data_IF_167289648951
#
_entry.id   IF_167289648951
#
_cell.length_a   1.000
_cell.length_b   1.000
_cell.length_c   1.000
_cell.angle_alpha   90.00
_cell.angle_beta   90.00
_cell.angle_gamma   90.00
#
_symmetry.space_group_name_H-M   'P 1'
#
loop_
_entity.id
_entity.type
_entity.pdbx_description
1 polymer ?
#
# COMPACT_ATOMS: atom_id res chain seq x y z
N UNK A 1 -33.52 11.96 -20.28
CA UNK A 1 -32.81 10.97 -19.35
C UNK A 1 -32.18 11.55 -18.24
N UNK A 2 -32.47 11.09 -17.49
CA UNK A 2 -31.92 12.16 -15.57
C UNK A 2 -30.74 11.75 -15.85
N UNK A 3 -29.60 12.08 -14.86
CA UNK A 3 -28.25 12.36 -15.24
C UNK A 3 -28.15 11.37 -13.61
N UNK A 4 -28.97 10.98 -12.93
CA UNK A 4 -28.90 10.28 -11.50
C UNK A 4 -28.78 8.87 -11.89
N UNK A 5 -29.81 8.59 -12.90
CA UNK A 5 -29.95 7.09 -13.40
C UNK A 5 -28.51 6.38 -14.07
N UNK A 6 -27.93 7.42 -14.71
CA UNK A 6 -26.69 6.73 -15.61
C UNK A 6 -25.55 6.19 -14.13
N UNK A 7 -25.37 6.99 -13.27
CA UNK A 7 -24.64 7.39 -12.02
C UNK A 7 -25.07 6.24 -10.89
N UNK A 8 -25.90 6.08 -10.64
CA UNK A 8 -26.44 4.86 -10.13
C UNK A 8 -26.54 3.51 -10.88
N UNK A 9 -26.72 3.46 -11.98
CA UNK A 9 -26.52 1.90 -12.44
C UNK A 9 -24.27 1.40 -12.92
N UNK A 10 -23.87 3.29 -12.83
CA UNK A 10 -22.38 2.76 -12.96
C UNK A 10 -21.70 2.18 -11.50
N UNK A 11 -21.91 3.04 -10.52
CA UNK A 11 -21.97 2.26 -9.22
C UNK A 11 -22.67 0.68 -8.85
N UNK A 12 -23.27 0.88 -9.06
CA UNK A 12 -24.08 -0.79 -9.50
C UNK A 12 -23.17 -1.62 -10.00
N UNK A 13 -22.73 -1.28 -10.83
CA UNK A 13 -21.74 -2.49 -11.61
C UNK A 13 -20.50 -2.52 -11.54
N UNK A 14 -20.07 -1.68 -10.85
CA UNK A 14 -18.54 -1.27 -10.48
C UNK A 14 -18.68 -2.18 -8.63
N UNK A 15 -19.67 -1.96 -8.26
CA UNK A 15 -19.87 -2.61 -6.70
C UNK A 15 -20.19 -4.38 -7.62
N UNK A 16 -20.46 -4.55 -8.19
CA UNK A 16 -20.90 -5.96 -8.64
C UNK A 16 -19.15 -6.28 -9.14
N UNK A 17 -18.74 -5.70 -9.67
CA UNK A 17 -17.69 -6.08 -10.41
C UNK A 17 -16.21 -6.14 -9.18
N UNK A 18 -16.02 -5.28 -8.42
CA UNK A 18 -15.67 -5.07 -6.96
C UNK A 18 -15.83 -6.81 -6.35
N UNK A 19 -16.91 -6.87 -6.01
CA UNK A 19 -18.10 -8.26 -5.21
C UNK A 19 -17.13 -9.34 -6.11
N UNK A 20 -17.42 -9.60 -7.12
CA UNK A 20 -16.81 -10.43 -8.45
C UNK A 20 -15.48 -10.75 -8.08
N UNK A 21 -14.78 -9.30 -8.42
CA UNK A 21 -12.88 -9.88 -7.95
C UNK A 21 -12.51 -10.74 -6.66
N UNK A 22 -13.44 -9.65 -5.52
CA UNK A 22 -13.08 -10.25 -4.44
C UNK A 22 -13.51 -12.11 -4.31
N UNK A 23 -14.67 -12.16 -4.49
CA UNK A 23 -14.87 -13.94 -5.09
C UNK A 23 -13.87 -14.85 -5.55
N UNK A 24 -13.16 -14.37 -6.35
CA UNK A 24 -12.66 -15.03 -7.33
C UNK A 24 -11.60 -14.75 -6.91
N UNK A 25 -10.88 -13.95 -5.85
CA UNK A 25 -9.38 -14.31 -5.36
C UNK A 25 -9.61 -15.11 -4.08
N UNK A 26 -10.91 -15.43 -3.24
CA UNK A 26 -10.77 -15.99 -2.61
C UNK A 26 -10.99 -17.58 -3.01
N UNK A 27 -11.34 -17.62 -3.97
CA UNK A 27 -11.77 -18.88 -4.46
C UNK A 27 -9.99 -19.42 -5.31
N UNK A 28 -9.37 -18.50 -5.54
CA UNK A 28 -7.75 -18.92 -5.68
C UNK A 28 -7.13 -18.58 -5.05
N UNK A 29 -7.27 -18.53 -3.93
CA UNK A 29 -6.75 -18.38 -2.44
C UNK A 29 -6.94 -20.13 -1.88
N UNK A 30 -7.80 -20.51 -1.77
CA UNK A 30 -8.58 -21.51 -1.53
C UNK A 30 -7.64 -22.90 -2.17
N UNK A 31 -7.66 -22.87 -3.85
CA UNK A 31 -7.38 -23.56 -4.37
C UNK A 31 -5.86 -23.84 -4.24
N UNK A 32 -5.01 -22.23 -4.21
CA UNK A 32 -3.12 -22.70 -4.38
C UNK A 32 -3.20 -22.90 -2.58
N UNK A 33 -3.84 -23.06 -1.83
CA UNK A 33 -4.01 -23.32 -0.27
C UNK A 33 -3.99 -24.84 0.00
N UNK A 34 -4.47 -25.57 -0.75
CA UNK A 34 -4.65 -26.91 -1.18
C UNK A 34 -3.44 -27.46 -2.18
N UNK A 35 -2.83 -26.31 -2.60
CA UNK A 35 -1.51 -27.26 -3.15
C UNK A 35 -1.70 -26.65 -4.89
N UNK A 36 -2.61 -25.92 -5.36
CA UNK A 36 -3.09 -26.10 -6.69
C UNK A 36 -1.83 -24.71 -7.38
N UNK A 37 -0.84 -25.30 -7.71
CA UNK A 37 -0.01 -24.58 -8.51
C UNK A 37 -0.19 -23.14 -9.45
N UNK A 38 -1.34 -23.55 -10.13
CA UNK A 38 -1.90 -22.85 -11.15
C UNK A 38 -2.40 -21.76 -11.13
N UNK A 39 -3.47 -22.03 -10.25
CA UNK A 39 -4.43 -21.02 -9.05
C UNK A 39 -3.07 -19.97 -7.98
N UNK A 40 -1.97 -20.41 -7.57
CA UNK A 40 -1.17 -19.34 -7.31
C UNK A 40 -0.70 -18.77 -8.68
N UNK A 41 0.08 -19.29 -9.58
CA UNK A 41 0.62 -18.60 -10.56
C UNK A 41 -0.65 -17.32 -10.80
N UNK A 42 -1.48 -17.18 -10.99
CA UNK A 42 -2.96 -16.43 -11.20
C UNK A 42 -2.51 -15.65 -9.92
N UNK A 43 -2.44 -15.86 -8.80
CA UNK A 43 -2.61 -14.85 -7.49
C UNK A 43 -0.89 -14.14 -8.10
N UNK A 44 0.27 -14.50 -8.39
CA UNK A 44 1.35 -14.11 -8.50
C UNK A 44 1.19 -12.65 -9.68
N UNK A 45 0.45 -13.25 -10.85
CA UNK A 45 0.09 -12.17 -11.98
C UNK A 45 -0.35 -11.45 -11.54
N UNK A 46 -1.48 -11.43 -10.53
CA UNK A 46 -2.66 -9.85 -10.37
C UNK A 46 -1.92 -9.18 -9.53
N UNK A 47 -1.10 -10.24 -8.30
CA UNK A 47 -0.42 -8.80 -7.59
C UNK A 47 1.08 -8.83 -7.96
N UNK A 48 1.90 -9.28 -8.66
CA UNK A 48 3.42 -9.15 -9.06
C UNK A 48 3.80 -7.39 -9.10
N UNK A 49 2.64 -6.84 -9.81
CA UNK A 49 2.80 -5.45 -10.42
C UNK A 49 2.47 -4.31 -9.31
N UNK A 50 1.44 -4.67 -8.37
CA UNK A 50 1.33 -3.80 -7.26
C UNK A 50 2.87 -3.91 -6.58
N UNK A 51 2.85 -5.39 -5.99
CA UNK A 51 3.87 -5.36 -5.23
C UNK A 51 5.53 -5.09 -5.57
N UNK A 52 5.27 -5.60 -6.67
CA UNK A 52 7.06 -4.73 -7.30
C UNK A 52 6.90 -2.99 -7.51
N UNK A 53 6.08 -2.35 -7.36
CA UNK A 53 5.82 -0.81 -7.16
C UNK A 53 5.68 -0.50 -6.19
N UNK A 54 5.02 -1.27 -4.99
CA UNK A 54 5.09 -0.88 -3.94
C UNK A 54 6.37 -0.79 -3.27
N UNK A 55 7.23 -1.93 -3.46
CA UNK A 55 8.45 -2.12 -2.95
C UNK A 55 9.95 -1.00 -3.77
N UNK A 56 9.79 -0.72 -5.39
CA UNK A 56 10.30 0.19 -5.66
C UNK A 56 10.38 1.45 -4.97
N UNK A 57 9.26 1.78 -4.37
CA UNK A 57 9.49 2.99 -4.00
C UNK A 57 9.40 2.57 -2.50
N UNK A 58 9.40 2.11 -2.13
CA UNK A 58 10.04 1.42 -0.04
C UNK A 58 11.60 1.94 -0.49
N UNK A 59 11.96 0.70 -1.63
CA UNK A 59 13.67 0.48 -2.12
C UNK A 59 14.52 2.02 -2.52
N UNK A 60 13.96 3.05 -2.69
CA UNK A 60 14.17 4.40 -3.49
C UNK A 60 14.72 3.87 -4.50
N UNK A 61 13.82 3.11 -5.77
CA UNK A 61 14.07 3.15 -7.26
C UNK A 61 15.19 2.24 -7.46
N UNK A 62 15.70 1.49 -6.45
CA UNK A 62 16.32 0.38 -6.50
C UNK A 62 16.12 -1.03 -6.72
N UNK A 63 15.33 -1.49 -7.98
CA UNK A 63 14.92 -2.29 -8.79
C UNK A 63 15.16 -3.70 -8.68
N UNK A 64 16.08 -3.98 -8.52
CA UNK A 64 17.29 -5.19 -7.99
C UNK A 64 16.49 -5.77 -6.99
N UNK A 65 17.06 -4.58 -5.88
CA UNK A 65 16.28 -5.10 -4.61
C UNK A 65 14.71 -5.22 -4.38
N UNK A 66 14.32 -4.29 -5.04
CA UNK A 66 12.50 -4.80 -4.79
C UNK A 66 12.00 -5.88 -5.64
N UNK A 67 12.39 -6.15 -6.73
CA UNK A 67 12.04 -7.50 -7.10
C UNK A 67 12.55 -8.57 -6.51
N UNK A 68 14.22 -8.88 -5.72
CA UNK A 68 14.64 -9.82 -4.89
C UNK A 68 13.33 -9.92 -3.50
N UNK A 69 12.99 -8.67 -3.35
CA UNK A 69 12.06 -8.67 -2.67
C UNK A 69 10.59 -9.25 -2.70
N UNK A 70 10.04 -9.17 -3.71
CA UNK A 70 8.80 -9.28 -4.13
C UNK A 70 8.98 -10.62 -4.41
N UNK A 71 9.88 -11.50 -4.87
CA UNK A 71 10.18 -12.94 -4.95
C UNK A 71 10.29 -13.48 -3.78
N UNK A 72 11.20 -13.09 -2.99
CA UNK A 72 10.67 -13.91 -1.48
C UNK A 72 9.40 -13.31 -0.74
N UNK A 73 8.94 -12.50 -0.87
CA UNK A 73 7.57 -12.43 -0.06
C UNK A 73 6.38 -13.50 -1.45
N UNK A 74 6.78 -13.70 -2.46
CA UNK A 74 5.93 -15.14 -3.07
C UNK A 74 6.39 -16.15 -2.65
N UNK A 75 7.83 -16.39 -2.35
CA UNK A 75 7.99 -17.90 -2.06
C UNK A 75 7.37 -18.07 -0.57
N UNK A 76 7.68 -17.18 0.24
CA UNK A 76 7.26 -17.20 1.72
C UNK A 76 5.61 -17.70 1.26
N UNK A 77 5.08 -16.23 0.94
CA UNK A 77 3.03 -16.70 0.73
C UNK A 77 3.18 -18.05 0.27
N UNK A 78 3.70 -18.86 -0.90
CA UNK A 78 3.01 -20.24 -0.83
C UNK A 78 3.58 -20.53 -0.08
N UNK A 79 4.90 -20.87 0.89
CA UNK A 79 4.49 -21.90 1.67
C UNK A 79 3.89 -21.49 2.81
N UNK A 80 3.48 -20.44 3.44
CA UNK A 80 2.62 -19.98 4.93
C UNK A 80 1.53 -19.92 4.06
N UNK A 81 0.52 -19.87 2.76
CA UNK A 81 -0.90 -20.18 1.98
C UNK A 81 -1.29 -21.22 2.95
N UNK A 82 -1.24 -22.35 3.28
CA UNK A 82 -2.03 -23.63 4.08
C UNK A 82 -2.23 -22.99 5.15
N UNK A 83 -1.96 -21.95 5.95
CA UNK A 83 -2.32 -21.11 7.38
C UNK A 83 -2.93 -19.97 6.86
N UNK A 84 -2.82 -19.73 6.15
CA UNK A 84 -4.14 -18.45 5.63
C UNK A 84 -4.98 -18.12 5.95
N UNK A 85 -5.66 -17.72 7.08
CA UNK A 85 -6.88 -17.65 7.42
C UNK A 85 -8.20 -17.03 6.86
N UNK A 86 -7.76 -16.02 5.87
CA UNK A 86 -8.39 -15.09 4.84
C UNK A 86 -9.18 -13.88 6.08
N UNK A 87 -8.24 -13.52 7.37
CA UNK A 87 -8.54 -12.37 8.08
C UNK A 87 -8.56 -11.08 7.60
N UNK A 88 -7.75 -11.12 6.51
CA UNK A 88 -7.41 -10.22 5.65
C UNK A 88 -7.36 -10.31 4.57
N UNK A 89 -7.39 -9.65 3.39
CA UNK A 89 -7.27 -9.50 1.87
C UNK A 89 -5.94 -9.93 2.06
N UNK A 90 -5.45 -11.19 0.69
CA UNK A 90 -4.55 -11.22 0.66
C UNK A 90 -3.25 -10.48 0.12
N UNK A 91 -3.97 -9.29 -0.64
CA UNK A 91 -2.89 -8.21 -0.63
C UNK A 91 -2.16 -8.24 0.59
N UNK A 92 -2.83 -7.60 1.67
CA UNK A 92 -2.38 -6.80 2.48
C UNK A 92 -1.48 -8.02 3.16
N UNK A 93 -2.33 -9.47 3.58
CA UNK A 93 -1.26 -10.67 3.80
C UNK A 93 -0.21 -10.55 3.23
N UNK A 94 0.49 -10.55 1.82
CA UNK A 94 1.56 -10.47 1.38
C UNK A 94 2.37 -9.67 1.62
N UNK A 95 1.16 -8.26 1.55
CA UNK A 95 2.26 -6.68 1.53
C UNK A 95 2.77 -6.75 3.01
N UNK A 96 2.60 -7.67 4.47
CA UNK A 96 2.99 -8.21 5.72
C UNK A 96 4.26 -8.92 5.09
N UNK A 97 4.43 -10.24 4.14
CA UNK A 97 5.07 -10.88 4.02
C UNK A 97 6.60 -9.92 3.41
N UNK A 98 6.08 -9.46 2.67
CA UNK A 98 7.49 -8.32 2.02
C UNK A 98 8.19 -7.48 3.21
N UNK A 99 7.28 -7.17 3.87
CA UNK A 99 7.45 -5.92 4.80
C UNK A 99 8.46 -6.90 6.08
N UNK A 100 7.60 -7.79 6.70
CA UNK A 100 8.75 -8.82 7.12
C UNK A 100 10.57 -9.48 6.71
N UNK A 101 10.27 -9.27 5.71
CA UNK A 101 11.81 -9.32 5.07
C UNK A 101 12.23 -8.69 4.92
N UNK A 102 11.80 -6.74 4.61
CA UNK A 102 12.70 -5.53 4.71
C UNK A 102 13.06 -5.31 6.35
N UNK A 103 12.23 -6.12 7.39
CA UNK A 103 12.70 -5.70 8.58
C UNK A 103 13.64 -6.73 9.09
N UNK A 104 13.41 -8.06 8.80
CA UNK A 104 14.57 -9.14 9.21
C UNK A 104 16.52 -8.14 8.32
N UNK A 105 16.48 -7.68 7.34
CA UNK A 105 17.56 -6.46 6.82
C UNK A 105 18.21 -5.80 7.47
N UNK A 106 17.14 -5.42 8.55
CA UNK A 106 17.06 -3.62 9.40
C UNK A 106 16.18 -4.15 10.50
N UNK A 107 17.00 -4.69 11.69
CA UNK A 107 16.72 -4.73 12.98
C UNK A 107 16.03 -3.82 13.51
N UNK A 108 15.96 -2.42 13.00
CA UNK A 108 14.90 -1.47 14.14
C UNK A 108 14.38 -0.25 13.03
N UNK A 109 13.07 -0.36 12.90
CA UNK A 109 12.62 1.44 12.30
C UNK A 109 12.74 1.68 13.28
N UNK A 110 14.09 2.57 13.73
CA UNK A 110 14.02 3.45 14.90
C UNK A 110 12.30 3.70 15.35
N UNK A 111 11.83 3.41 16.80
CA UNK A 111 10.78 3.83 17.49
C UNK A 111 11.20 5.48 17.80
N UNK A 112 10.62 6.30 16.98
CA UNK A 112 11.08 7.66 17.18
C UNK A 112 9.92 7.79 18.34
N UNK A 113 10.84 8.76 19.52
CA UNK A 113 10.28 9.63 20.34
C UNK A 113 9.23 10.54 19.91
N UNK A 114 7.54 9.82 20.92
CA UNK A 114 6.57 10.42 20.26
C UNK A 114 6.45 11.50 21.19
N UNK A 115 6.62 12.93 21.31
CA UNK A 115 5.37 13.67 21.57
C UNK A 115 4.12 13.89 20.99
N UNK A 116 3.21 13.39 21.11
CA UNK A 116 1.39 13.28 20.29
C UNK A 116 1.41 15.10 19.87
N UNK A 117 1.24 15.77 19.08
CA UNK A 117 0.70 17.04 18.91
C UNK A 117 -1.13 16.49 18.61
N UNK A 118 -2.07 17.07 20.19
CA UNK A 118 -3.10 17.06 19.98
C UNK A 118 -3.81 17.55 18.52
N UNK A 119 -4.77 16.40 18.40
CA UNK A 119 -6.18 16.55 17.64
C UNK A 119 -5.73 17.45 16.21
N UNK A 120 -5.75 16.72 14.95
CA UNK A 120 -6.51 16.60 13.83
C UNK A 120 -6.99 15.43 12.97
N UNK A 121 -8.44 15.21 13.83
CA UNK A 121 -9.31 14.04 12.68
C UNK A 121 -9.73 15.01 11.26
N UNK A 122 -9.59 14.86 10.23
CA UNK A 122 -9.99 15.11 9.05
C UNK A 122 -9.46 13.98 8.30
N UNK A 123 -10.32 13.06 7.86
CA UNK A 123 -9.64 12.38 6.06
C UNK A 123 -10.97 12.87 5.11
N UNK A 124 -9.45 13.44 4.76
CA UNK A 124 -10.38 14.24 3.46
C UNK A 124 -9.61 13.53 2.11
N UNK A 125 -10.55 13.04 1.73
CA UNK A 125 -10.07 12.73 0.37
C UNK A 125 -9.59 13.90 -0.86
N UNK A 126 -8.83 14.10 -0.96
CA UNK A 126 -8.37 15.34 -2.08
C UNK A 126 -8.37 14.93 -3.13
N UNK A 127 -8.75 15.17 -4.34
CA UNK A 127 -9.17 14.96 -5.97
C UNK A 127 -8.01 15.42 -6.37
N UNK A 128 -7.23 14.45 -6.83
CA UNK A 128 -5.60 14.95 -7.62
C UNK A 128 -6.22 15.22 -9.17
N UNK A 129 -6.62 16.41 -9.77
CA UNK A 129 -6.07 17.04 -10.94
C UNK A 129 -5.00 16.26 -11.71
N UNK A 130 -5.22 15.18 -12.39
CA UNK A 130 -3.82 14.72 -13.54
C UNK A 130 -3.73 16.29 -14.64
N UNK A 131 -2.25 16.52 -14.24
CA UNK A 131 -1.71 17.31 -15.59
C UNK A 131 -0.01 17.19 -15.07
N UNK A 132 0.53 16.42 -16.26
CA UNK A 132 1.78 16.48 -16.78
C UNK A 132 2.56 15.85 -15.40
N UNK A 133 3.37 14.84 -16.12
CA UNK A 133 4.43 13.57 -15.30
C UNK A 133 4.31 13.77 -13.59
N UNK A 134 3.30 13.76 -13.41
CA UNK A 134 3.18 13.79 -11.84
C UNK A 134 3.42 12.71 -11.08
N UNK A 135 4.23 11.35 -11.69
CA UNK A 135 4.67 10.10 -11.26
C UNK A 135 6.43 10.67 -10.79
N UNK A 136 7.21 11.42 -11.96
CA UNK A 136 8.45 11.51 -11.55
C UNK A 136 8.47 12.58 -10.52
N UNK A 137 7.62 13.39 -10.43
CA UNK A 137 7.37 14.52 -9.76
C UNK A 137 7.03 13.74 -7.92
N UNK A 138 5.69 12.89 -7.82
CA UNK A 138 5.61 12.20 -7.23
C UNK A 138 6.95 11.12 -6.06
N UNK A 139 7.39 10.36 -7.11
CA UNK A 139 9.08 9.31 -6.60
C UNK A 139 9.42 10.42 -6.28
N UNK A 140 10.09 11.91 -7.10
CA UNK A 140 10.89 12.72 -6.38
C UNK A 140 10.61 12.94 -5.06
N UNK A 141 9.30 13.50 -5.10
CA UNK A 141 8.36 14.37 -3.39
C UNK A 141 8.54 13.37 -2.38
N UNK A 142 8.32 11.85 -2.66
CA UNK A 142 8.64 10.47 -2.06
C UNK A 142 9.83 10.58 -1.52
N UNK A 143 11.06 10.77 -1.98
CA UNK A 143 12.56 10.89 -1.84
C UNK A 143 12.59 11.81 -0.77
N UNK A 144 12.34 12.70 -0.96
CA UNK A 144 12.64 13.83 0.32
C UNK A 144 12.07 13.46 2.17
N UNK A 145 11.22 12.38 1.92
CA UNK A 145 10.70 12.09 3.16
C UNK A 145 11.78 11.62 3.98
N UNK A 146 11.67 11.69 5.01
CA UNK A 146 12.38 10.51 6.33
C UNK A 146 12.25 8.83 5.83
N UNK A 147 12.61 7.92 6.10
CA UNK A 147 12.66 6.65 5.81
C UNK A 147 10.78 5.98 6.51
N UNK A 148 10.51 6.59 7.85
CA UNK A 148 9.76 6.39 8.87
C UNK A 148 8.77 7.03 8.27
N UNK A 149 8.50 8.00 7.60
CA UNK A 149 7.43 8.86 6.87
C UNK A 149 7.11 8.59 5.56
N UNK A 150 7.83 7.86 5.16
CA UNK A 150 8.15 7.51 3.70
C UNK A 150 7.22 5.90 3.76
N UNK A 151 7.62 5.23 4.56
CA UNK A 151 7.08 3.99 5.08
C UNK A 151 5.14 3.84 5.05
N UNK A 152 5.40 4.89 6.18
CA UNK A 152 3.62 4.87 6.70
C UNK A 152 3.12 5.54 5.84
N UNK A 153 3.33 6.48 4.90
CA UNK A 153 2.50 7.00 3.63
C UNK A 153 2.76 6.06 2.54
N UNK A 154 3.57 5.09 2.38
CA UNK A 154 3.08 4.13 1.39
C UNK A 154 2.19 3.27 1.87
N UNK A 155 2.52 2.68 2.83
CA UNK A 155 1.26 2.19 3.47
C UNK A 155 0.00 2.43 3.52
N UNK A 156 -0.20 3.43 3.81
CA UNK A 156 -1.51 4.18 4.25
C UNK A 156 -2.32 4.45 2.77
N UNK A 157 -1.35 5.05 1.76
CA UNK A 157 -2.11 5.61 0.76
C UNK A 157 -1.67 4.53 -0.89
N UNK A 158 -0.45 4.17 -0.58
CA UNK A 158 0.00 3.40 -1.92
C UNK A 158 -0.31 1.90 -1.67
N UNK A 159 -0.80 1.39 -0.35
CA UNK A 159 -0.78 -0.09 -0.61
C UNK A 159 -2.56 -0.57 0.10
N UNK A 160 -2.99 0.93 0.09
CA UNK A 160 -4.56 0.93 0.76
C UNK A 160 -4.85 -0.03 1.97
N UNK A 161 -4.47 0.74 2.90
CA UNK A 161 -3.97 0.11 4.28
C UNK A 161 -4.76 0.70 5.40
N UNK A 162 -5.77 0.22 5.80
CA UNK A 162 -5.88 1.27 6.99
C UNK A 162 -4.73 1.59 8.31
N UNK A 163 -4.75 2.75 9.16
CA UNK A 163 -3.64 2.81 9.68
C UNK A 163 -3.30 2.25 10.86
N UNK A 164 -4.13 1.19 11.60
CA UNK A 164 -4.34 -0.10 12.35
C UNK A 164 -3.20 -1.12 11.50
N UNK A 165 -3.42 -1.41 10.43
CA UNK A 165 -2.76 -2.26 9.73
C UNK A 165 -1.50 -1.82 9.17
N UNK A 166 -1.13 -1.12 8.96
CA UNK A 166 0.29 -0.42 8.30
C UNK A 166 1.16 -0.03 9.54
N UNK A 167 0.37 0.15 10.78
CA UNK A 167 0.78 0.10 12.17
C UNK A 167 1.22 -1.29 12.62
N UNK A 168 0.31 -2.18 12.66
CA UNK A 168 0.93 -3.81 12.90
C UNK A 168 2.00 -3.93 12.08
N UNK A 169 1.97 -3.76 10.57
CA UNK A 169 2.69 -4.42 9.73
C UNK A 169 4.43 -3.94 9.64
N UNK A 170 4.53 -2.26 10.42
CA UNK A 170 5.89 -1.54 11.07
C UNK A 170 6.11 -2.02 12.32
N UNK A 171 5.19 -2.82 12.93
CA UNK A 171 5.17 -2.66 14.51
C UNK A 171 5.71 -1.36 15.50
N UNK A 172 4.78 -0.55 14.91
CA UNK A 172 4.28 0.65 15.31
C UNK A 172 3.61 0.95 16.57
N UNK A 173 3.10 1.55 17.49
CA UNK A 173 2.01 2.10 18.19
C UNK A 173 1.06 3.24 17.15
N UNK A 174 -0.31 3.09 16.93
CA UNK A 174 -1.02 3.49 16.27
C UNK A 174 -0.89 4.96 15.93
N UNK A 175 -0.60 5.80 17.23
CA UNK A 175 -0.42 7.24 17.19
C UNK A 175 0.96 7.49 16.42
N UNK A 176 1.96 6.78 16.37
CA UNK A 176 3.20 7.13 15.79
C UNK A 176 2.91 7.06 14.59
N UNK A 177 1.93 5.91 14.01
CA UNK A 177 1.65 6.12 12.63
C UNK A 177 1.12 7.34 12.20
N UNK A 178 0.08 7.64 13.13
CA UNK A 178 -0.67 8.65 12.31
C UNK A 178 0.35 9.84 12.62
N UNK A 179 0.88 10.37 13.42
CA UNK A 179 1.98 11.24 13.61
C UNK A 179 3.27 11.13 12.35
N UNK A 180 3.77 10.55 11.89
CA UNK A 180 4.37 10.03 10.75
C UNK A 180 3.69 10.01 9.13
N UNK A 181 2.57 9.86 8.93
CA UNK A 181 1.37 9.99 7.90
C UNK A 181 1.31 11.70 7.93
N UNK A 182 0.86 12.12 9.32
CA UNK A 182 0.73 13.61 9.23
C UNK A 182 2.00 14.65 8.74
N UNK A 183 2.78 14.38 9.28
CA UNK A 183 4.81 14.53 8.72
C UNK A 183 4.74 14.59 7.49
N UNK A 184 4.27 13.05 7.13
CA UNK A 184 4.62 13.51 5.44
C UNK A 184 4.01 14.36 4.35
N UNK A 185 2.19 14.38 5.04
CA UNK A 185 1.27 14.95 4.01
C UNK A 185 1.80 16.63 3.87
N UNK A 186 2.16 17.18 5.18
CA UNK A 186 3.04 18.11 5.28
C UNK A 186 4.16 18.55 5.08
N UNK A 187 5.03 17.44 4.73
CA UNK A 187 6.52 17.99 3.83
C UNK A 187 6.09 17.89 2.62
N UNK A 188 5.09 16.44 1.87
CA UNK A 188 4.81 16.52 0.79
C UNK A 188 3.65 18.04 0.24
N UNK A 189 3.03 18.66 0.73
CA UNK A 189 2.10 19.75 0.60
C UNK A 189 3.27 20.95 0.39
N UNK A 190 4.10 21.21 1.40
CA UNK A 190 4.81 22.46 1.20
C UNK A 190 5.93 21.85 -0.14
N UNK A 191 6.40 21.20 -0.57
CA UNK A 191 7.09 20.72 -1.84
C UNK A 191 6.37 20.95 -2.91
N UNK A 192 5.43 20.51 -2.94
CA UNK A 192 3.80 20.69 -3.82
C UNK A 192 3.80 21.95 -4.25
N UNK A 193 3.21 23.02 -2.82
CA UNK A 193 2.88 24.17 -3.60
C UNK A 193 4.16 24.85 -3.80
N UNK A 194 5.31 24.74 -3.48
CA UNK A 194 7.00 25.18 -3.95
C UNK A 194 7.28 24.57 -5.62
N UNK A 195 6.68 24.04 -5.61
CA UNK A 195 6.89 23.51 -7.40
C UNK A 195 4.99 24.15 -8.24
N UNK A 196 4.55 24.65 -7.94
CA UNK A 196 3.40 25.64 -8.65
C UNK A 196 3.77 26.92 -9.09
N UNK A 197 4.17 26.49 -10.76
CA UNK A 197 4.12 27.93 -10.90
C UNK A 197 3.37 28.68 -10.58
N UNK A 198 4.24 30.11 -10.19
CA UNK A 198 3.44 31.06 -9.63
C UNK A 198 2.63 31.92 -10.77
N UNK A 199 1.45 31.62 -11.22
CA UNK A 199 0.25 32.74 -12.19
C UNK A 199 0.10 33.69 -11.62
#
# INVERSE_FOLDING_TARGET
VTPGAQTQRQVQEDVQDFVQEHVQEKTLVARAASGDTRAFAELVRAHQGYLRKLLGRVCRGDQGRADDLAQEAFVRAWRALPQFRGESRFRTWLTRLAYSSLSAERPSLPALDVNPPESAEHDEHSDFAPGVDWRIDLDRALDTLSEPQRHALLLTYGADLSHAEAAQILGWPLGTLKTQVLRAKASLRAQLDAWRPNT
#
